data_IF_946120769099
#
_entry.id   IF_946120769099
#
_cell.length_a   1.000
_cell.length_b   1.000
_cell.length_c   1.000
_cell.angle_alpha   90.00
_cell.angle_beta   90.00
_cell.angle_gamma   90.00
#
_symmetry.space_group_name_H-M   'P 1'
#
loop_
_entity.id
_entity.type
_entity.pdbx_description
1 polymer ?
#
# COMPACT_ATOMS: atom_id res chain seq x y z
N UNK A 1 -12.49 3.37 19.62
CA UNK A 1 -12.04 3.18 18.17
C UNK A 1 -12.96 2.05 17.21
N UNK A 2 -13.37 2.77 16.47
CA UNK A 2 -14.57 2.09 15.31
C UNK A 2 -13.22 0.86 14.64
N UNK A 3 -13.65 -0.76 14.53
CA UNK A 3 -12.81 -1.33 13.76
C UNK A 3 -12.79 -0.86 12.25
N UNK A 4 -12.08 -0.61 11.56
CA UNK A 4 -11.67 -0.08 10.19
C UNK A 4 -11.48 -1.68 9.84
N UNK A 5 -11.95 -2.37 9.20
CA UNK A 5 -11.21 -3.57 8.45
C UNK A 5 -10.68 -3.27 7.38
N UNK A 6 -9.12 -3.42 7.39
CA UNK A 6 -8.46 -3.09 6.62
C UNK A 6 -7.96 -4.63 5.91
N UNK A 7 -8.72 -4.96 4.55
CA UNK A 7 -8.46 -6.29 4.03
C UNK A 7 -7.47 -5.24 3.14
N UNK A 8 -6.27 -5.49 3.42
CA UNK A 8 -5.01 -5.88 2.31
C UNK A 8 -4.69 -6.93 1.84
N UNK A 9 -5.50 -7.52 0.74
CA UNK A 9 -4.63 -9.08 0.27
C UNK A 9 -3.45 -9.01 -0.17
N UNK A 10 -2.87 -7.56 -0.27
CA UNK A 10 -1.51 -7.47 -1.26
C UNK A 10 -0.78 -7.49 0.14
N UNK A 11 -0.85 -7.18 1.16
CA UNK A 11 0.09 -7.06 2.20
C UNK A 11 0.46 -8.09 2.93
N UNK A 12 1.84 -8.34 3.20
CA UNK A 12 2.03 -9.37 4.30
C UNK A 12 2.89 -9.73 4.91
N UNK A 13 3.38 -9.73 6.19
CA UNK A 13 4.08 -9.92 7.30
C UNK A 13 4.64 -11.15 7.41
N UNK A 14 5.59 -10.78 7.03
CA UNK A 14 6.37 -12.26 7.07
C UNK A 14 6.67 -12.68 7.95
N UNK A 15 7.56 -11.82 8.83
CA UNK A 15 8.27 -12.26 10.30
C UNK A 15 7.07 -11.66 11.59
N UNK A 16 5.71 -12.08 11.48
CA UNK A 16 4.66 -11.64 12.38
C UNK A 16 4.78 -12.42 13.35
N UNK A 17 4.74 -13.54 13.49
CA UNK A 17 5.59 -14.41 15.21
C UNK A 17 6.39 -14.32 15.55
N UNK A 18 7.73 -13.82 14.60
CA UNK A 18 8.32 -12.66 15.74
C UNK A 18 8.34 -11.48 16.84
N UNK A 19 7.70 -10.85 15.55
CA UNK A 19 7.53 -9.60 15.81
C UNK A 19 5.88 -9.46 17.09
N UNK A 20 5.46 -10.41 17.42
CA UNK A 20 4.41 -10.91 18.16
C UNK A 20 5.02 -11.19 19.63
N UNK A 21 6.09 -12.15 19.71
CA UNK A 21 6.76 -12.52 20.36
C UNK A 21 7.64 -11.26 21.28
N UNK A 22 7.99 -10.78 20.82
CA UNK A 22 8.97 -9.38 20.96
C UNK A 22 8.10 -8.46 21.79
N UNK A 23 6.82 -8.38 21.02
CA UNK A 23 5.55 -7.48 21.96
C UNK A 23 5.51 -7.91 23.35
N UNK A 24 5.47 -9.63 23.52
CA UNK A 24 4.89 -9.75 24.65
C UNK A 24 6.35 -10.20 25.62
N UNK A 25 7.42 -10.04 24.99
CA UNK A 25 8.45 -10.39 26.07
C UNK A 25 8.61 -9.00 26.62
N UNK A 26 8.30 -7.65 25.79
CA UNK A 26 8.07 -6.17 26.30
C UNK A 26 6.83 -5.61 27.14
N UNK A 27 6.20 -6.49 27.39
CA UNK A 27 5.26 -5.83 28.47
C UNK A 27 3.99 -5.97 27.62
N UNK A 28 3.78 -6.07 26.42
CA UNK A 28 2.18 -6.11 25.65
C UNK A 28 1.59 -7.28 26.36
N UNK A 29 0.72 -7.56 26.58
CA UNK A 29 -0.09 -8.28 27.25
C UNK A 29 -1.37 -9.55 26.60
N UNK A 30 -1.62 -8.26 25.46
CA UNK A 30 -2.95 -9.26 24.33
C UNK A 30 -3.19 -8.63 23.48
N UNK A 31 -3.34 -9.51 22.55
CA UNK A 31 -4.78 -8.85 20.75
C UNK A 31 -5.69 -9.53 21.63
N UNK A 32 -6.73 -8.80 20.78
CA UNK A 32 -8.35 -8.47 20.35
C UNK A 32 -8.57 -9.02 20.36
N UNK A 33 -8.06 -8.54 18.63
CA UNK A 33 -8.50 -9.32 17.42
C UNK A 33 -7.75 -10.36 17.05
N UNK A 34 -8.30 -11.63 16.57
CA UNK A 34 -8.17 -12.78 15.87
C UNK A 34 -8.61 -13.52 14.52
N UNK A 35 -7.86 -13.72 13.62
CA UNK A 35 -8.66 -14.22 12.29
C UNK A 35 -8.08 -15.63 11.97
N UNK A 36 -9.02 -16.47 12.02
CA UNK A 36 -8.51 -17.91 11.93
C UNK A 36 -7.67 -18.38 12.70
N UNK A 37 -7.68 -17.72 14.41
CA UNK A 37 -6.65 -18.37 15.10
C UNK A 37 -5.31 -17.34 15.42
N UNK A 38 -5.17 -16.89 14.21
CA UNK A 38 -4.20 -15.64 14.73
C UNK A 38 -4.14 -14.53 14.90
N UNK A 39 -3.64 -13.67 15.35
CA UNK A 39 -3.46 -12.14 15.69
C UNK A 39 -3.63 -11.52 14.85
N UNK A 40 -4.42 -10.43 14.03
CA UNK A 40 -4.97 -9.34 13.27
C UNK A 40 -3.53 -8.76 12.96
N UNK A 41 -2.96 -8.95 11.21
CA UNK A 41 -2.14 -8.18 11.48
C UNK A 41 -1.95 -6.71 11.21
N UNK A 42 -3.44 -6.13 11.54
CA UNK A 42 -3.61 -4.31 11.31
C UNK A 42 -3.24 -4.12 12.66
N UNK A 43 -4.16 -4.99 13.91
CA UNK A 43 -3.77 -4.96 15.43
C UNK A 43 -2.54 -4.99 15.18
N UNK A 44 -1.42 -6.26 15.04
CA UNK A 44 -0.39 -5.77 14.95
C UNK A 44 0.79 -5.10 14.81
N UNK A 45 0.46 -4.08 13.56
CA UNK A 45 0.85 -2.83 13.33
C UNK A 45 0.67 -1.85 14.25
N UNK A 46 -0.71 -1.88 14.44
CA UNK A 46 -0.96 -0.77 15.85
C UNK A 46 0.07 -0.71 17.22
N UNK A 47 0.23 -1.71 17.64
CA UNK A 47 0.78 -2.39 18.41
C UNK A 47 1.88 -1.97 18.39
N UNK A 48 2.51 -2.18 17.12
CA UNK A 48 4.12 -1.54 16.80
C UNK A 48 4.38 -0.03 17.10
N UNK A 49 3.43 0.54 16.16
CA UNK A 49 3.27 1.77 16.41
C UNK A 49 3.33 2.67 17.53
N UNK A 50 2.31 1.87 18.41
CA UNK A 50 1.92 2.58 19.71
C UNK A 50 3.54 2.27 20.92
N UNK A 51 4.62 2.17 20.40
CA UNK A 51 5.48 1.80 21.17
C UNK A 51 6.25 3.25 21.07
N UNK A 52 6.58 3.82 19.98
CA UNK A 52 6.80 5.20 20.09
C UNK A 52 5.66 6.89 20.11
N UNK A 53 6.52 7.39 20.87
CA UNK A 53 5.83 8.66 21.19
C UNK A 53 5.29 9.51 20.09
N UNK A 54 5.58 9.60 18.41
CA UNK A 54 5.08 9.93 17.36
C UNK A 54 4.24 8.86 16.80
N UNK A 55 3.31 8.97 16.30
CA UNK A 55 2.65 8.52 14.74
C UNK A 55 3.97 8.37 13.76
N UNK A 56 4.64 9.20 13.31
CA UNK A 56 5.61 9.16 12.37
C UNK A 56 6.99 8.30 13.09
N UNK A 57 7.46 8.50 13.91
CA UNK A 57 8.37 7.05 14.30
C UNK A 57 7.65 6.27 14.43
N UNK A 58 6.08 5.97 14.88
CA UNK A 58 5.98 4.17 14.99
C UNK A 58 5.98 4.26 13.36
N UNK A 59 5.49 4.94 12.49
CA UNK A 59 5.17 4.45 11.12
C UNK A 59 6.61 3.49 10.57
N UNK A 60 7.71 4.60 10.89
CA UNK A 60 8.91 4.64 10.33
C UNK A 60 9.55 3.31 11.30
N UNK A 61 9.29 3.02 12.22
CA UNK A 61 9.47 1.85 12.96
C UNK A 61 9.46 0.99 12.38
N UNK A 62 7.72 0.74 12.30
CA UNK A 62 7.38 -0.69 11.57
C UNK A 62 7.88 -0.97 10.10
N UNK A 63 7.68 0.44 9.35
CA UNK A 63 8.79 -0.03 7.62
C UNK A 63 9.99 -0.26 8.66
N UNK A 64 10.70 -0.70 9.29
CA UNK A 64 11.93 -0.84 9.69
C UNK A 64 12.65 -2.38 9.91
N UNK A 65 11.08 -2.45 10.85
CA UNK A 65 11.12 -4.08 11.30
C UNK A 65 10.29 -5.11 10.68
N UNK A 66 9.37 -4.21 9.99
CA UNK A 66 8.49 -5.25 8.92
C UNK A 66 8.90 -6.02 7.85
N UNK A 67 8.91 -7.35 7.75
CA UNK A 67 9.73 -8.18 6.65
C UNK A 67 8.61 -8.77 5.56
N UNK A 68 8.62 -7.77 3.80
CA UNK A 68 7.54 -7.91 3.52
C UNK A 68 6.87 -7.07 2.90
N UNK A 69 5.45 -6.63 2.95
CA UNK A 69 4.95 -5.72 2.26
C UNK A 69 4.16 -5.11 3.41
N UNK A 70 3.74 -4.05 3.50
CA UNK A 70 2.73 -3.22 4.32
C UNK A 70 2.37 -1.32 3.98
N UNK A 71 1.43 -1.21 3.14
CA UNK A 71 1.17 -0.20 3.05
C UNK A 71 -0.08 0.33 4.08
N UNK A 72 0.12 1.53 4.82
CA UNK A 72 -0.68 1.56 5.88
C UNK A 72 -1.06 2.94 5.62
N UNK A 73 -2.89 2.85 5.96
CA UNK A 73 -3.33 4.63 5.66
C UNK A 73 -3.82 4.80 7.79
N UNK A 74 -3.36 5.63 8.03
CA UNK A 74 -4.13 5.49 9.83
C UNK A 74 -4.52 7.11 10.37
N UNK A 75 -5.89 6.61 10.57
CA UNK A 75 -7.10 7.64 10.43
C UNK A 75 -6.40 8.56 11.99
N UNK A 76 -6.58 9.29 12.12
CA UNK A 76 -6.07 10.68 13.33
C UNK A 76 -7.56 11.28 13.26
N UNK A 77 -7.79 12.08 14.73
CA UNK A 77 -8.40 13.30 15.16
C UNK A 77 -8.40 14.41 13.83
N UNK A 78 -7.70 14.58 13.22
CA UNK A 78 -7.16 16.27 12.57
C UNK A 78 -7.08 15.20 10.99
N UNK A 79 -6.72 14.10 10.33
CA UNK A 79 -6.36 14.08 9.00
C UNK A 79 -6.20 12.53 9.07
N UNK A 80 -5.67 12.15 7.99
CA UNK A 80 -5.21 10.79 7.54
C UNK A 80 -3.19 10.73 7.52
N UNK A 81 -2.50 9.34 8.78
CA UNK A 81 -0.97 9.55 7.78
C UNK A 81 -0.93 8.28 6.44
N UNK A 82 -0.34 8.46 5.75
CA UNK A 82 -0.47 7.61 4.18
C UNK A 82 1.23 7.23 4.65
N UNK A 83 1.07 6.08 4.10
CA UNK A 83 2.79 5.58 4.34
C UNK A 83 2.98 4.21 3.04
N UNK A 84 3.99 4.67 2.38
CA UNK A 84 4.09 3.50 1.71
C UNK A 84 5.76 2.26 1.79
N UNK A 85 5.49 1.38 1.63
CA UNK A 85 6.46 0.37 2.36
C UNK A 85 7.71 0.58 2.11
N UNK A 86 8.71 0.44 2.68
CA UNK A 86 10.35 0.57 2.08
C UNK A 86 10.94 0.51 0.40
N UNK A 87 10.24 -0.41 -0.21
CA UNK A 87 10.24 -1.01 -1.17
C UNK A 87 9.23 -0.57 -2.04
N UNK A 88 8.29 0.36 -2.19
CA UNK A 88 6.98 0.66 -2.57
C UNK A 88 6.13 -0.32 -3.26
N UNK A 89 6.13 -1.66 -2.63
CA UNK A 89 5.45 -2.85 -2.94
C UNK A 89 4.22 -2.77 -3.74
N UNK A 90 3.44 -1.75 -3.15
CA UNK A 90 2.46 -1.88 -3.41
C UNK A 90 2.03 0.10 -3.42
N UNK A 91 1.33 0.08 -4.26
CA UNK A 91 0.66 1.86 -4.19
C UNK A 91 0.21 2.24 -3.36
N UNK A 92 0.39 3.82 -3.24
CA UNK A 92 -0.21 4.57 -2.13
C UNK A 92 -0.47 5.93 -3.21
N UNK A 93 -1.61 6.49 -3.85
CA UNK A 93 -2.20 7.13 -4.21
C UNK A 93 -3.10 7.80 -3.84
N UNK A 94 -3.17 9.80 -4.03
CA UNK A 94 -3.45 10.98 -3.90
C UNK A 94 -4.52 11.56 -4.77
N UNK A 95 -5.89 11.46 -4.66
CA UNK A 95 -6.67 12.44 -5.59
C UNK A 95 -6.82 13.74 -4.77
N UNK A 96 -7.04 14.90 -5.56
CA UNK A 96 -7.35 15.80 -5.03
C UNK A 96 -8.89 16.82 -5.87
N UNK A 97 -9.68 16.89 -5.42
CA UNK A 97 -10.85 17.69 -5.28
C UNK A 97 -11.06 18.93 -4.79
N UNK A 98 -11.74 20.03 -5.52
CA UNK A 98 -11.62 21.42 -5.17
C UNK A 98 -11.42 21.83 -3.76
N UNK A 99 -11.77 21.34 -2.38
CA UNK A 99 -12.31 21.01 -1.23
C UNK A 99 -11.44 20.15 0.12
N UNK A 100 -10.79 18.72 -1.24
CA UNK A 100 -10.57 17.85 -0.34
C UNK A 100 -9.89 16.61 -0.97
N UNK A 101 -8.94 16.12 -0.50
CA UNK A 101 -8.24 15.26 -0.86
C UNK A 101 -8.50 13.99 -0.51
N UNK A 102 -8.47 12.87 -1.36
CA UNK A 102 -8.92 11.30 -0.97
C UNK A 102 -7.14 10.68 -1.21
N UNK A 103 -7.33 9.46 -0.34
CA UNK A 103 -5.89 8.74 -0.26
C UNK A 103 -6.68 6.92 -0.64
N UNK A 104 -6.43 6.18 -1.24
CA UNK A 104 -6.57 4.76 -2.46
C UNK A 104 -4.94 4.49 -2.53
N UNK A 105 -5.52 3.09 -3.18
CA UNK A 105 -4.27 2.17 -3.70
C UNK A 105 -4.46 1.68 -4.70
N UNK A 106 -5.74 2.45 -5.31
CA UNK A 106 -5.88 2.39 -7.00
C UNK A 106 -6.77 4.14 -7.27
N UNK A 107 -5.84 4.34 -8.38
CA UNK A 107 -6.41 5.60 -9.10
C UNK A 107 -7.74 5.80 -9.32
N UNK A 108 -8.51 4.97 -10.02
CA UNK A 108 -9.21 4.26 -10.46
C UNK A 108 -11.22 4.73 -9.89
N UNK A 109 -10.58 4.49 -8.14
CA UNK A 109 -11.69 4.75 -7.16
C UNK A 109 -11.60 6.07 -6.79
N UNK A 110 -10.99 6.93 -7.42
CA UNK A 110 -11.53 8.45 -7.04
C UNK A 110 -11.72 8.87 -8.12
N UNK A 111 -11.07 8.81 -9.22
CA UNK A 111 -11.24 9.29 -10.49
C UNK A 111 -12.91 8.77 -10.97
N UNK A 112 -13.90 8.26 -10.29
CA UNK A 112 -14.67 7.94 -10.40
C UNK A 112 -16.06 8.26 -9.36
N UNK A 113 -15.66 9.64 -8.79
CA UNK A 113 -16.13 10.46 -7.70
C UNK A 113 -15.37 11.99 -7.99
N UNK A 114 -15.11 11.89 -9.19
CA UNK A 114 -14.76 13.26 -9.78
C UNK A 114 -13.16 13.83 -8.79
N UNK A 115 -12.72 13.03 -8.63
CA UNK A 115 -10.86 13.54 -7.97
C UNK A 115 -10.15 13.66 -9.35
N UNK A 116 -9.20 14.13 -9.15
CA UNK A 116 -8.10 14.34 -10.11
C UNK A 116 -6.70 13.74 -9.48
N UNK A 117 -5.82 12.82 -10.00
CA UNK A 117 -4.49 12.67 -9.69
C UNK A 117 -3.70 14.09 -9.24
N UNK A 118 -3.66 13.66 -7.96
CA UNK A 118 -2.35 14.70 -7.46
C UNK A 118 -0.97 14.56 -7.05
N UNK A 119 -0.87 13.14 -6.00
CA UNK A 119 0.39 12.41 -6.02
C UNK A 119 0.17 10.78 -5.92
N UNK A 120 1.33 10.59 -6.06
CA UNK A 120 1.67 8.58 -5.72
C UNK A 120 2.85 9.43 -5.03
N UNK A 121 2.75 8.29 -4.12
CA UNK A 121 4.31 7.93 -2.77
C UNK A 121 5.11 7.39 -3.54
N UNK A 122 6.11 7.88 -3.23
CA UNK A 122 7.36 6.97 -3.21
C UNK A 122 7.61 6.02 -2.45
N UNK A 123 8.51 4.93 -2.49
CA UNK A 123 8.79 3.95 -1.72
C UNK A 123 9.36 4.44 0.00
N UNK A 124 8.73 3.96 0.42
CA UNK A 124 9.04 4.46 2.44
C UNK A 124 8.52 5.55 2.52
N UNK A 125 8.10 6.58 1.27
CA UNK A 125 7.26 7.74 2.30
C UNK A 125 6.48 7.89 3.06
N UNK A 126 6.31 8.89 3.83
CA UNK A 126 4.91 9.23 4.63
C UNK A 126 4.76 10.24 4.15
N UNK A 127 3.05 10.95 4.43
CA UNK A 127 2.36 12.22 3.96
C UNK A 127 1.38 12.00 5.48
N UNK A 128 1.15 13.17 5.67
CA UNK A 128 -0.29 13.70 6.61
C UNK A 128 -0.95 14.56 5.47
N UNK A 129 -1.93 13.80 5.50
CA UNK A 129 -2.89 14.37 4.29
C UNK A 129 -4.41 14.86 5.21
N UNK A 130 -4.59 16.34 5.36
CA UNK A 130 -5.80 16.70 5.92
C UNK A 130 -6.59 17.50 4.81
N UNK A 131 -7.72 17.71 4.87
CA UNK A 131 -9.12 18.49 4.16
C UNK A 131 -8.45 19.61 3.13
N UNK A 132 -7.34 20.26 4.12
CA UNK A 132 -6.99 21.50 3.56
C UNK A 132 -5.45 21.40 2.48
N UNK A 133 -4.69 20.40 3.09
CA UNK A 133 -3.19 19.72 2.36
C UNK A 133 -2.77 18.86 2.90
N UNK A 134 -1.74 18.27 1.83
CA UNK A 134 -0.89 17.13 1.95
C UNK A 134 0.46 17.32 2.08
N UNK A 135 0.54 16.97 3.49
CA UNK A 135 2.70 17.44 4.03
C UNK A 135 3.12 16.04 3.74
N UNK A 136 4.49 16.12 2.57
CA UNK A 136 5.55 14.69 3.29
C UNK A 136 5.87 15.21 4.79
N UNK A 137 5.88 13.88 5.15
CA UNK A 137 6.48 13.99 7.01
C UNK A 137 7.63 13.21 6.65
N UNK A 138 7.58 12.34 5.92
CA UNK A 138 9.04 11.82 5.33
C UNK A 138 9.20 11.41 4.14
N UNK A 139 10.64 11.91 3.61
CA UNK A 139 10.79 11.91 2.45
C UNK A 139 10.62 10.06 1.73
N UNK A 140 10.86 9.96 0.16
CA UNK A 140 10.79 8.43 -0.31
C UNK A 140 12.33 8.35 -0.09
N UNK A 141 12.30 7.04 0.28
CA UNK A 141 13.76 6.23 -0.29
C UNK A 141 13.65 6.12 -1.99
N UNK A 142 15.13 6.20 -2.27
CA UNK A 142 15.67 5.73 -3.96
C UNK A 142 15.22 4.51 -4.28
N UNK A 143 15.33 3.33 -3.39
CA UNK A 143 15.16 1.85 -3.79
C UNK A 143 13.88 1.16 -4.17
N UNK A 144 13.17 1.25 -5.43
CA UNK A 144 11.76 0.82 -5.58
C UNK A 144 12.22 -0.41 -6.14
N UNK A 145 10.80 -1.06 -5.60
CA UNK A 145 10.50 -3.03 -6.06
C UNK A 145 9.21 -3.17 -6.24
N UNK A 146 8.45 -2.03 -7.14
CA UNK A 146 6.92 -2.20 -7.29
C UNK A 146 6.80 -3.62 -7.81
N UNK A 147 5.11 -4.37 -7.63
CA UNK A 147 5.27 -5.54 -8.04
C UNK A 147 4.15 -5.13 -9.42
N UNK A 148 5.18 -6.13 -9.96
CA UNK A 148 4.47 -6.74 -11.44
C UNK A 148 2.94 -7.21 -11.47
N UNK A 149 2.59 -7.41 -10.53
CA UNK A 149 1.11 -8.31 -10.63
C UNK A 149 0.20 -7.35 -10.77
N UNK A 150 0.93 -5.94 -10.67
CA UNK A 150 -0.14 -4.59 -10.26
C UNK A 150 -0.74 -4.27 -11.76
N UNK A 151 -0.06 -4.51 -12.77
CA UNK A 151 -0.17 -4.37 -14.32
C UNK A 151 -0.58 -5.71 -14.94
N UNK A 152 -0.20 -6.82 -14.72
CA UNK A 152 -0.78 -8.27 -15.27
C UNK A 152 -1.54 -8.80 -14.92
N UNK A 153 -2.58 -8.30 -13.38
CA UNK A 153 -3.71 -8.88 -12.83
C UNK A 153 -4.48 -8.37 -11.91
N UNK A 154 -4.11 -7.61 -11.01
CA UNK A 154 -4.62 -7.04 -9.99
C UNK A 154 -5.28 -5.38 -10.56
N UNK A 155 -4.36 -4.90 -11.51
CA UNK A 155 -4.94 -3.34 -11.84
C UNK A 155 -6.10 -3.50 -12.39
N UNK A 156 -6.91 -2.61 -12.01
CA UNK A 156 -8.29 -1.89 -12.80
C UNK A 156 -7.43 -1.33 -14.20
N UNK A 157 -8.30 -1.75 -15.68
CA UNK A 157 -7.62 -1.66 -16.60
C UNK A 157 -7.57 -0.10 -16.74
N UNK A 158 -8.58 1.07 -16.08
CA UNK A 158 -8.11 2.53 -15.94
C UNK A 158 -7.25 3.21 -14.99
N UNK A 159 -6.89 2.23 -14.34
CA UNK A 159 -5.97 2.44 -13.29
C UNK A 159 -4.37 2.82 -13.91
N UNK A 160 -3.64 3.61 -13.28
CA UNK A 160 -2.22 3.80 -13.80
C UNK A 160 -1.11 3.43 -12.06
N UNK A 161 0.02 3.17 -12.67
CA UNK A 161 0.62 3.17 -11.28
C UNK A 161 2.46 3.22 -12.27
N UNK A 162 3.12 4.69 -11.27
CA UNK A 162 4.24 5.11 -11.46
C UNK A 162 4.49 5.36 -12.91
N UNK A 163 3.18 5.99 -13.37
CA UNK A 163 3.24 6.74 -14.99
C UNK A 163 2.71 6.04 -16.15
N UNK A 164 2.41 4.68 -15.72
CA UNK A 164 2.40 3.23 -16.73
C UNK A 164 0.76 2.80 -16.10
N UNK A 165 -0.23 3.16 -17.67
CA UNK A 165 -1.26 2.88 -17.18
C UNK A 165 -1.75 1.06 -17.65
N UNK A 166 -2.77 0.27 -16.99
CA UNK A 166 -2.61 -1.04 -16.75
C UNK A 166 -3.21 -1.61 -18.10
N UNK A 167 -4.11 -0.91 -18.90
CA UNK A 167 -4.67 -1.33 -20.00
C UNK A 167 -3.43 -1.35 -20.96
N UNK A 168 -2.76 0.30 -21.25
CA UNK A 168 -1.47 0.17 -22.20
C UNK A 168 -0.43 -0.47 -22.38
N UNK A 169 -0.20 -1.42 -20.81
CA UNK A 169 1.05 -2.08 -20.67
C UNK A 169 0.29 -3.88 -20.81
N UNK A 170 -1.02 -4.73 -20.39
CA UNK A 170 -1.18 -5.26 -21.56
C UNK A 170 -1.67 -5.65 -22.27
N UNK A 171 -1.88 -4.19 -23.12
CA UNK A 171 -1.99 -4.37 -24.46
C UNK A 171 -0.95 -4.55 -25.14
N UNK A 172 0.31 -3.97 -24.50
CA UNK A 172 1.70 -3.65 -24.99
C UNK A 172 2.44 -5.57 -24.96
N UNK A 173 1.97 -6.25 -23.86
CA UNK A 173 2.10 -7.60 -23.56
C UNK A 173 1.67 -8.78 -24.75
N UNK A 174 0.46 -8.12 -25.10
CA UNK A 174 -0.56 -9.06 -26.18
C UNK A 174 -0.02 -8.73 -27.18
N UNK A 175 0.80 -7.63 -27.74
CA UNK A 175 1.43 -7.46 -28.87
C UNK A 175 2.70 -8.36 -29.25
N UNK A 176 3.32 -8.31 -28.14
CA UNK A 176 4.51 -9.20 -28.27
C UNK A 176 4.49 -10.55 -28.08
N UNK A 177 2.97 -10.96 -27.35
CA UNK A 177 2.53 -12.43 -27.07
C UNK A 177 2.55 -12.65 -28.91
N UNK A 178 1.79 -12.26 -29.52
CA UNK A 178 1.25 -12.51 -31.04
C UNK A 178 2.52 -12.79 -31.65
N UNK A 179 3.29 -11.66 -31.59
CA UNK A 179 4.87 -11.71 -32.26
C UNK A 179 5.36 -12.72 -32.28
N UNK A 180 5.20 -13.79 -31.17
CA UNK A 180 5.99 -14.71 -31.23
C UNK A 180 5.54 -16.05 -30.94
N UNK A 181 4.05 -15.85 -30.93
CA UNK A 181 3.43 -16.96 -31.64
C UNK A 181 3.14 -17.07 -32.82
N UNK A 182 3.76 -15.95 -33.94
CA UNK A 182 3.94 -15.48 -35.61
C UNK A 182 5.13 -16.26 -35.72
N UNK A 183 5.85 -16.82 -35.04
CA UNK A 183 7.12 -17.71 -35.19
C UNK A 183 7.07 -19.00 -34.61
N UNK A 184 6.08 -19.28 -33.99
CA UNK A 184 6.37 -20.48 -33.38
C UNK A 184 5.01 -21.49 -34.53
N UNK A 185 5.05 -22.62 -35.04
CA UNK A 185 3.91 -23.10 -35.44
C UNK A 185 2.64 -23.65 -34.97
N UNK A 186 1.42 -23.11 -35.48
CA UNK A 186 0.25 -23.69 -34.86
C UNK A 186 0.53 -24.96 -34.60
N UNK A 187 0.10 -25.45 -33.14
CA UNK A 187 -0.55 -27.20 -32.87
C UNK A 187 -1.59 -27.68 -33.84
N UNK A 188 -1.87 -27.07 -34.46
CA UNK A 188 -3.34 -26.97 -35.78
C UNK A 188 -3.01 -27.11 -37.05
N UNK A 189 -1.73 -26.60 -37.04
CA UNK A 189 -0.77 -26.91 -38.64
C UNK A 189 -0.34 -28.30 -38.72
#
# INVERSE_FOLDING_TARGET
IRRQRQMCIRDRINNADQLIRNLYENGHTHFQSMTNGQINSTELVAALICKKDSFVEGIRYVQSVVEGSMTLLLLTENGIYAARDLLGRTPVVIGKKENAYCVSFESFAYINLGYTDYKELGPGEIVYVTPESVETVSPACEKMRICSFLWVYYGYPTSSYEGVGVEEMRYNCGKLLACLLYTSPSPRD
#
